data_IF_218717207276
#
_entry.id   IF_218717207276
#
_cell.length_a   1.000
_cell.length_b   1.000
_cell.length_c   1.000
_cell.angle_alpha   90.00
_cell.angle_beta   90.00
_cell.angle_gamma   90.00
#
_symmetry.space_group_name_H-M   'P 1'
#
loop_
_entity.id
_entity.type
_entity.pdbx_description
1 polymer ?
#
# COMPACT_ATOMS: atom_id res chain seq x y z
N UNK A 1 15.94 -12.00 -5.05
CA UNK A 1 15.56 -10.23 -4.81
C UNK A 1 16.13 -9.39 -5.50
N UNK A 2 16.02 -8.29 -5.92
CA UNK A 2 16.67 -7.43 -6.29
C UNK A 2 18.18 -6.73 -6.19
N UNK A 3 18.52 -7.40 -4.91
CA UNK A 3 19.87 -7.00 -4.38
C UNK A 3 20.78 -9.26 -4.72
N UNK A 4 20.07 -9.78 -5.56
CA UNK A 4 20.70 -10.99 -5.28
C UNK A 4 20.71 -12.25 -4.62
N UNK A 5 19.66 -12.15 -2.99
CA UNK A 5 19.26 -12.77 -2.25
C UNK A 5 19.33 -14.28 -2.97
N UNK A 6 19.34 -15.30 -2.40
CA UNK A 6 18.71 -16.72 -2.60
C UNK A 6 17.96 -17.13 -1.53
N UNK A 7 17.11 -17.76 -2.14
CA UNK A 7 16.27 -18.41 -0.74
C UNK A 7 16.16 -19.91 -1.65
N UNK A 8 15.66 -21.10 -0.84
CA UNK A 8 15.77 -22.22 -0.85
C UNK A 8 14.30 -22.75 -0.87
N UNK A 9 13.29 -22.04 -0.30
CA UNK A 9 12.28 -22.59 -0.51
C UNK A 9 10.98 -21.26 -0.06
N UNK A 10 9.81 -21.78 0.05
CA UNK A 10 8.49 -20.49 0.18
C UNK A 10 8.14 -20.07 1.56
N UNK A 11 8.36 -20.88 2.65
CA UNK A 11 8.87 -20.56 4.05
C UNK A 11 9.78 -19.09 4.38
N UNK A 12 11.25 -19.69 3.65
CA UNK A 12 12.43 -18.65 3.72
C UNK A 12 11.89 -17.19 3.37
N UNK A 13 11.43 -17.09 1.80
CA UNK A 13 11.08 -16.62 1.10
C UNK A 13 9.64 -15.48 2.20
N UNK A 14 9.18 -16.15 2.67
CA UNK A 14 7.98 -15.46 3.63
C UNK A 14 8.34 -14.93 4.69
N UNK A 15 9.25 -15.53 5.80
CA UNK A 15 10.19 -15.00 7.04
C UNK A 15 11.15 -13.71 5.74
N UNK A 16 11.64 -13.56 4.73
CA UNK A 16 12.41 -12.57 4.64
C UNK A 16 11.47 -11.24 4.08
N UNK A 17 10.39 -11.69 3.37
CA UNK A 17 9.36 -10.47 3.11
C UNK A 17 8.64 -10.37 4.83
N UNK A 18 8.45 -11.02 5.80
CA UNK A 18 7.85 -10.55 7.02
C UNK A 18 9.54 -9.97 7.58
N UNK A 19 10.58 -9.91 7.61
CA UNK A 19 11.50 -9.47 8.44
C UNK A 19 12.41 -7.99 7.12
N UNK A 20 13.12 -8.57 6.59
CA UNK A 20 13.90 -7.74 5.66
C UNK A 20 13.32 -6.99 4.85
N UNK A 21 12.73 -7.32 4.09
CA UNK A 21 12.01 -6.48 3.10
C UNK A 21 10.49 -6.23 3.56
N UNK A 22 9.96 -6.34 5.23
CA UNK A 22 8.99 -5.91 5.42
C UNK A 22 8.60 -4.67 4.78
N UNK A 23 9.24 -3.55 4.89
CA UNK A 23 8.36 -2.43 4.26
C UNK A 23 8.48 -2.43 2.51
N UNK A 24 9.16 -3.25 1.73
CA UNK A 24 8.83 -3.16 0.21
C UNK A 24 7.24 -3.73 0.55
N UNK A 25 7.26 -5.21 0.91
CA UNK A 25 6.03 -5.75 1.12
C UNK A 25 4.84 -5.00 1.70
N UNK A 26 4.83 -4.44 2.67
CA UNK A 26 4.31 -3.01 2.67
C UNK A 26 3.87 -1.97 1.85
N UNK A 27 4.43 -1.42 0.81
CA UNK A 27 4.89 -0.94 0.00
C UNK A 27 3.51 -1.80 -1.21
N UNK A 28 4.07 -3.07 -1.85
CA UNK A 28 3.39 -3.16 -2.70
C UNK A 28 2.11 -3.90 -2.04
N UNK A 29 1.58 -3.78 -0.92
CA UNK A 29 0.52 -4.63 -0.57
C UNK A 29 -0.09 -3.13 -0.28
N UNK A 30 0.19 -2.03 -0.47
CA UNK A 30 -0.41 -0.57 0.06
C UNK A 30 -0.74 -0.14 -1.63
N UNK A 31 -0.13 -0.38 -2.65
CA UNK A 31 -0.09 -0.02 -3.94
C UNK A 31 -1.19 -0.76 -4.34
N UNK A 32 -1.53 -2.12 -4.88
CA UNK A 32 -2.29 -2.98 -4.90
C UNK A 32 -3.94 -2.76 -4.33
N UNK A 33 -3.86 -2.25 -2.92
CA UNK A 33 -5.16 -2.38 -2.23
C UNK A 33 -5.94 -0.56 -2.50
N UNK A 34 -4.83 0.44 -2.64
CA UNK A 34 -5.17 1.73 -2.78
C UNK A 34 -5.83 1.72 -4.38
N UNK A 35 -5.04 0.85 -5.27
CA UNK A 35 -5.47 0.51 -6.65
C UNK A 35 -6.86 0.23 -6.60
N UNK A 36 -7.25 -1.29 -6.18
CA UNK A 36 -8.30 -1.47 -6.11
C UNK A 36 -9.82 -0.82 -5.16
N UNK A 37 -9.43 0.05 -3.81
CA UNK A 37 -10.24 0.73 -3.90
C UNK A 37 -10.88 1.92 -4.25
N UNK A 38 -9.79 2.22 -5.00
CA UNK A 38 -10.13 4.05 -6.53
C UNK A 38 -10.40 3.43 -7.48
N UNK A 39 -10.24 2.04 -7.84
CA UNK A 39 -10.78 1.66 -9.07
C UNK A 39 -10.16 1.97 -10.17
N UNK A 40 -8.45 2.60 -10.09
CA UNK A 40 -7.99 2.88 -10.70
C UNK A 40 -6.66 3.10 -10.82
N UNK A 41 -5.29 2.93 -11.43
CA UNK A 41 -3.98 3.00 -11.44
C UNK A 41 -3.85 4.04 -10.38
N UNK A 42 -2.78 3.76 -9.56
CA UNK A 42 -1.59 4.94 -8.73
C UNK A 42 -1.37 5.92 -10.16
N UNK A 43 -1.58 7.30 -9.25
CA UNK A 43 -0.41 8.58 -10.39
C UNK A 43 0.28 8.92 -9.58
N UNK A 44 1.15 9.91 -9.76
CA UNK A 44 2.06 10.75 -9.08
C UNK A 44 2.44 11.05 -7.46
N UNK A 45 0.66 11.73 -7.58
CA UNK A 45 0.58 12.34 -6.28
C UNK A 45 0.04 11.98 -5.74
N UNK A 46 0.12 10.28 -5.62
CA UNK A 46 -0.64 9.16 -5.15
C UNK A 46 0.24 8.67 -4.13
N UNK A 47 1.75 8.86 -4.08
CA UNK A 47 2.64 8.43 -3.92
C UNK A 47 3.01 8.69 -2.51
N UNK A 48 2.78 10.31 -2.01
CA UNK A 48 2.52 10.20 -0.33
C UNK A 48 1.32 9.58 0.14
N UNK A 49 0.07 9.42 -0.58
CA UNK A 49 -0.89 8.62 -0.12
C UNK A 49 0.11 6.99 0.34
N UNK A 50 0.82 6.67 -0.27
CA UNK A 50 1.24 5.18 -0.40
C UNK A 50 2.10 5.27 0.55
N UNK A 51 2.81 6.69 0.82
CA UNK A 51 3.76 6.51 2.25
C UNK A 51 3.82 6.60 3.22
N UNK A 52 2.28 7.19 3.51
CA UNK A 52 1.41 7.07 4.70
C UNK A 52 0.67 5.88 5.20
N UNK A 53 0.25 5.25 4.18
CA UNK A 53 -0.08 3.88 4.53
C UNK A 53 0.60 2.74 4.79
N UNK A 54 2.01 2.88 4.47
CA UNK A 54 3.29 2.24 4.97
C UNK A 54 3.47 2.33 6.17
N UNK A 55 3.21 3.74 6.47
CA UNK A 55 3.74 4.18 7.87
C UNK A 55 2.39 3.73 8.71
N UNK A 56 1.83 3.75 8.33
CA UNK A 56 0.52 3.35 9.45
C UNK A 56 0.37 1.70 9.67
N UNK A 57 1.23 0.66 8.49
CA UNK A 57 1.12 -0.75 8.46
C UNK A 57 2.55 -0.88 9.73
N UNK A 58 3.56 0.40 9.90
CA UNK A 58 4.99 -0.18 10.54
C UNK A 58 3.82 -0.08 12.16
N UNK A 59 3.52 1.43 12.22
CA UNK A 59 3.16 1.47 13.53
C UNK A 59 2.10 0.95 14.33
N UNK A 60 1.22 0.28 13.40
CA UNK A 60 0.34 -0.86 13.65
C UNK A 60 0.72 -2.36 13.73
N UNK A 61 2.46 -2.84 13.83
CA UNK A 61 3.08 -3.70 13.39
C UNK A 61 2.58 -4.74 12.46
N UNK A 62 2.42 -4.49 11.20
CA UNK A 62 1.51 -5.09 9.79
C UNK A 62 -0.14 -5.36 10.17
N UNK A 63 -0.87 -4.92 10.95
CA UNK A 63 -2.08 -5.18 11.08
C UNK A 63 -2.94 -5.03 9.63
N UNK A 64 -3.34 -5.78 9.05
CA UNK A 64 -4.41 -5.74 8.19
C UNK A 64 -5.05 -5.05 7.79
N UNK A 65 -6.49 -4.39 9.36
CA UNK A 65 -7.47 -3.79 9.93
C UNK A 65 -6.36 -2.07 9.67
N UNK A 66 -5.51 -1.91 9.40
CA UNK A 66 -5.02 -0.54 9.88
C UNK A 66 -4.56 -0.17 8.76
N UNK A 67 -4.29 -1.17 7.81
CA UNK A 67 -3.77 -0.55 6.10
C UNK A 67 -5.77 -0.08 5.83
N UNK A 68 -6.88 -0.66 5.95
CA UNK A 68 -7.94 -0.81 5.39
C UNK A 68 -8.82 0.32 6.22
N UNK A 69 -8.75 0.73 7.37
CA UNK A 69 -9.06 2.23 7.90
C UNK A 69 -7.98 3.12 7.33
N UNK A 70 -6.67 2.80 7.15
CA UNK A 70 -6.16 3.96 6.92
C UNK A 70 -6.44 4.63 5.42
N UNK A 71 -6.96 3.43 4.32
CA UNK A 71 -7.40 3.53 2.67
C UNK A 71 -8.80 4.09 2.96
N UNK A 72 -9.63 3.89 3.64
CA UNK A 72 -10.50 4.33 4.17
C UNK A 72 -10.84 5.78 4.41
N UNK A 73 -10.04 6.19 5.59
CA UNK A 73 -9.45 7.28 5.38
C UNK A 73 -8.93 8.66 4.92
N UNK A 74 -7.99 8.05 3.71
CA UNK A 74 -7.40 8.55 2.60
C UNK A 74 -7.87 9.80 2.04
N UNK A 75 -7.23 10.68 1.23
CA UNK A 75 -7.75 11.63 0.71
C UNK A 75 -8.31 11.35 -0.55
N UNK A 76 -7.45 10.06 -1.73
CA UNK A 76 -8.15 10.06 -2.96
C UNK A 76 -9.44 9.09 -2.46
N UNK A 77 -9.25 8.16 -1.56
CA UNK A 77 -10.47 7.62 -1.20
C UNK A 77 -12.05 8.15 -0.49
N UNK A 78 -11.64 9.29 0.47
CA UNK A 78 -12.51 10.48 0.51
C UNK A 78 -13.12 11.18 -0.54
N UNK A 79 -12.24 11.91 -0.87
CA UNK A 79 -12.39 12.71 -1.75
C UNK A 79 -12.60 12.38 -3.60
N UNK A 80 -12.82 11.63 -3.72
CA UNK A 80 -13.04 10.77 -5.31
C UNK A 80 -13.47 12.02 -6.14
N UNK A 81 -12.84 12.35 -7.14
CA UNK A 81 -12.59 13.44 -8.30
C UNK A 81 -13.39 13.12 -9.08
N UNK A 82 -15.11 13.25 -9.03
CA UNK A 82 -15.68 13.43 -9.89
C UNK A 82 -15.53 13.69 -11.11
N UNK A 83 -14.88 12.69 -12.32
CA UNK A 83 -14.37 13.18 -13.73
C UNK A 83 -15.71 14.10 -14.49
N UNK A 84 -16.72 13.86 -13.99
CA UNK A 84 -18.12 14.61 -14.54
C UNK A 84 -18.92 15.69 -13.17
N UNK A 85 -17.59 16.13 -12.57
CA UNK A 85 -18.49 17.22 -11.97
C UNK A 85 -18.16 18.50 -12.60
N UNK A 86 -19.51 19.06 -12.88
CA UNK A 86 -19.66 20.54 -13.81
C UNK A 86 -20.22 21.35 -12.57
N UNK A 87 -19.23 22.15 -11.59
CA UNK A 87 -19.49 22.91 -11.13
C UNK A 87 -20.68 23.97 -11.96
N UNK A 88 -21.79 24.58 -11.36
CA UNK A 88 -23.24 25.49 -11.79
C UNK A 88 -22.58 26.80 -11.91
#
# INVERSE_FOLDING_TARGET
LITGEEFSSVQELKRILATDRRRDFYYCISEKLLTYALGRGLEYYDTETIDQLVNQLEINDGKPSALLKAIIHSVPFQKRRNPDFQPE
#
